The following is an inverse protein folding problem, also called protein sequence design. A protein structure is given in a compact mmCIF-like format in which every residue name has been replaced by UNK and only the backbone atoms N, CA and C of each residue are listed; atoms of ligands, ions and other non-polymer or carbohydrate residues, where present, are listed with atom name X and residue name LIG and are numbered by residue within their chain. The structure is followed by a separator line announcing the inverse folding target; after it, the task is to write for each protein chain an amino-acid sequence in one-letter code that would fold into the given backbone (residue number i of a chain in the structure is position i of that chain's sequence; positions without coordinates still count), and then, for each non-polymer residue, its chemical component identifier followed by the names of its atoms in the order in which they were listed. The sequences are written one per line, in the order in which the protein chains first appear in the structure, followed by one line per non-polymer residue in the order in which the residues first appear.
data_IF_564675279969
#
_entry.id   IF_564675279969
#
_cell.length_a   1.000
_cell.length_b   1.000
_cell.length_c   1.000
_cell.angle_alpha   90.00
_cell.angle_beta   90.00
_cell.angle_gamma   90.00
#
_symmetry.space_group_name_H-M   'P 1'
#
loop_
_entity.id
_entity.type
_entity.pdbx_description
1 polymer ?
#
# COMPACT_ATOMS: atom_id res chain seq x y z
N UNK A 1 -0.40 -31.94 0.09
CA UNK A 1 0.35 -32.09 1.25
C UNK A 1 1.84 -32.30 0.97
N UNK A 2 2.47 -31.38 0.19
CA UNK A 2 3.90 -31.00 -0.19
C UNK A 2 4.25 -29.59 0.04
N UNK A 3 3.60 -28.82 -0.11
CA UNK A 3 3.89 -27.72 0.08
C UNK A 3 4.33 -27.53 1.46
N UNK A 4 5.34 -26.54 1.55
CA UNK A 4 6.29 -26.04 2.77
C UNK A 4 5.07 -24.48 3.11
N UNK A 5 5.10 -24.01 2.32
CA UNK A 5 4.11 -22.25 2.06
C UNK A 5 3.63 -22.51 1.10
N UNK A 6 2.03 -21.96 1.83
CA UNK A 6 1.13 -21.17 1.07
C UNK A 6 0.99 -20.00 0.48
N UNK A 7 1.00 -19.95 -0.66
CA UNK A 7 0.72 -18.02 -1.14
C UNK A 7 -1.32 -18.31 -1.31
N UNK A 8 -1.39 -17.10 -0.35
CA UNK A 8 -2.76 -16.65 -0.33
C UNK A 8 -2.99 -15.22 -1.14
N UNK A 9 -3.54 -16.06 -2.38
CA UNK A 9 -3.77 -14.56 -3.59
C UNK A 9 -5.57 -14.76 -3.92
N UNK A 10 -6.32 -14.89 -3.22
CA UNK A 10 -7.64 -14.55 -3.38
C UNK A 10 -8.53 -12.60 -3.53
N UNK A 11 -9.48 -12.76 -3.38
CA UNK A 11 -10.12 -11.60 -2.75
C UNK A 11 -9.77 -11.27 -1.77
N UNK A 12 -9.88 -10.01 -1.74
CA UNK A 12 -9.45 -9.74 0.10
C UNK A 12 -9.87 -10.19 1.36
N UNK A 13 -11.56 -10.36 0.72
CA UNK A 13 -12.47 -10.87 1.96
C UNK A 13 -12.34 -12.17 2.31
N UNK A 14 -11.31 -13.03 1.65
CA UNK A 14 -10.90 -14.04 1.93
C UNK A 14 -9.66 -14.68 2.70
N UNK A 15 -8.55 -13.16 2.35
CA UNK A 15 -7.79 -13.74 3.02
C UNK A 15 -7.12 -14.37 4.24
N UNK A 16 -8.28 -13.19 5.46
CA UNK A 16 -8.22 -14.33 6.97
C UNK A 16 -8.35 -15.39 6.88
N UNK A 17 -9.35 -16.07 6.21
CA UNK A 17 -9.84 -17.29 6.45
C UNK A 17 -9.15 -18.55 5.86
N UNK A 18 -7.94 -18.03 5.13
CA UNK A 18 -7.46 -19.00 4.10
C UNK A 18 -6.17 -19.12 4.74
N UNK A 19 -5.86 -17.63 5.37
CA UNK A 19 -4.15 -17.79 6.27
C UNK A 19 -4.21 -18.58 7.33
N UNK A 20 -5.25 -18.37 7.87
CA UNK A 20 -5.89 -19.50 9.21
C UNK A 20 -5.62 -20.77 9.14
N UNK A 21 -6.53 -21.33 7.94
CA UNK A 21 -6.35 -22.41 7.70
C UNK A 21 -5.10 -22.99 7.12
N UNK A 22 -4.53 -22.56 6.80
CA UNK A 22 -2.81 -22.73 6.12
C UNK A 22 -2.08 -23.11 7.54
N UNK A 23 -1.52 -21.34 8.53
CA UNK A 23 -1.42 -21.74 9.35
C UNK A 23 -1.71 -23.19 10.15
N UNK A 24 -3.11 -23.21 10.17
CA UNK A 24 -3.45 -24.55 11.03
C UNK A 24 -2.83 -25.92 10.41
N UNK A 25 -3.05 -25.88 9.43
CA UNK A 25 -2.01 -27.04 8.73
C UNK A 25 -1.16 -27.17 8.89
N UNK A 26 -0.14 -25.98 9.75
CA UNK A 26 1.36 -26.54 9.95
C UNK A 26 1.81 -25.87 8.36
N UNK A 27 1.16 -24.69 7.90
CA UNK A 27 1.98 -24.04 6.35
C UNK A 27 2.65 -22.76 7.08
N UNK A 28 3.73 -22.52 6.76
CA UNK A 28 4.07 -20.72 6.71
C UNK A 28 3.55 -20.27 5.28
N UNK A 29 2.89 -19.03 5.39
CA UNK A 29 2.07 -18.16 4.92
C UNK A 29 2.76 -16.97 4.11
N UNK A 30 2.24 -17.02 2.78
CA UNK A 30 2.27 -15.40 2.75
C UNK A 30 1.31 -15.01 1.66
N UNK A 31 0.99 -13.97 2.51
CA UNK A 31 -0.77 -13.31 2.06
C UNK A 31 -0.06 -12.29 0.88
N UNK A 32 -1.08 -11.94 -0.11
CA UNK A 32 -1.25 -10.57 -1.04
C UNK A 32 -1.54 -9.44 -0.42
N UNK A 33 -1.58 -8.46 -0.80
CA UNK A 33 -1.71 -7.35 -0.10
C UNK A 33 -3.55 -7.08 -0.68
N UNK A 34 -4.31 -6.27 0.21
CA UNK A 34 -4.16 -6.03 1.48
C UNK A 34 -4.18 -6.74 2.29
N UNK A 35 -3.56 -7.27 3.31
CA UNK A 35 -3.46 -8.23 4.22
C UNK A 35 -4.78 -8.54 4.45
N UNK A 36 -5.92 -7.57 5.03
CA UNK A 36 -6.82 -8.27 5.96
C UNK A 36 -7.96 -7.12 5.32
N UNK A 37 -9.20 -7.10 5.78
CA UNK A 37 -10.20 -5.91 5.50
C UNK A 37 -10.03 -4.73 6.97
N UNK A 38 -9.70 -5.28 8.00
CA UNK A 38 -9.78 -4.37 9.06
C UNK A 38 -8.30 -4.82 9.69
N UNK A 39 -8.01 -4.14 10.98
CA UNK A 39 -6.85 -4.63 11.99
C UNK A 39 -7.34 -5.85 12.79
N UNK A 40 -8.54 -5.91 13.23
CA UNK A 40 -8.90 -6.85 13.98
C UNK A 40 -8.61 -8.51 13.02
N UNK A 41 -8.74 -8.64 11.89
CA UNK A 41 -8.80 -9.66 11.50
C UNK A 41 -7.23 -9.43 11.07
N UNK A 42 -6.29 -9.11 10.85
CA UNK A 42 -4.81 -9.31 11.27
C UNK A 42 -4.40 -9.69 12.75
N UNK A 43 -5.29 -9.56 13.49
CA UNK A 43 -4.57 -9.67 14.98
C UNK A 43 -5.00 -11.20 15.01
N UNK A 44 -6.44 -11.38 14.54
CA UNK A 44 -6.46 -13.10 14.70
C UNK A 44 -5.71 -13.83 14.12
N UNK A 45 -4.95 -13.71 12.75
CA UNK A 45 -4.26 -14.34 11.47
C UNK A 45 -2.83 -14.15 12.76
N UNK A 46 -2.28 -13.13 13.07
CA UNK A 46 -1.01 -12.83 14.00
C UNK A 46 -0.99 -14.19 15.63
N UNK A 47 -2.28 -13.76 15.73
CA UNK A 47 -2.05 -15.04 16.93
C UNK A 47 -2.40 -16.35 16.72
N UNK A 48 -2.78 -16.85 15.63
CA UNK A 48 -3.15 -18.22 15.22
C UNK A 48 -1.62 -18.51 14.59
N UNK A 49 -0.64 -17.56 13.45
CA UNK A 49 0.99 -17.69 13.62
C UNK A 49 1.21 -18.02 14.66
N UNK A 50 1.45 -17.24 16.23
CA UNK A 50 1.81 -17.10 17.01
C UNK A 50 1.64 -18.72 17.78
N UNK A 51 0.60 -19.34 17.51
CA UNK A 51 0.11 -20.39 18.59
C UNK A 51 1.11 -21.96 17.67
N UNK A 52 0.53 -21.68 16.16
CA UNK A 52 1.44 -22.61 15.30
C UNK A 52 2.54 -22.78 15.17
N UNK A 53 3.58 -21.37 15.99
CA UNK A 53 5.31 -21.55 15.26
C UNK A 53 5.45 -21.13 13.81
N UNK A 54 4.40 -21.02 13.05
CA UNK A 54 4.59 -20.88 11.55
C UNK A 54 4.61 -19.02 11.51
N UNK A 55 5.27 -19.17 10.07
CA UNK A 55 6.13 -17.49 9.62
C UNK A 55 4.59 -17.28 9.02
N UNK A 56 4.16 -15.69 8.85
CA UNK A 56 3.45 -15.43 8.44
C UNK A 56 3.97 -13.93 7.87
N UNK A 57 3.84 -13.36 6.63
CA UNK A 57 4.51 -12.48 5.81
C UNK A 57 3.12 -11.77 4.77
N UNK A 58 3.12 -10.79 4.60
CA UNK A 58 2.89 -9.66 3.61
C UNK A 58 3.51 -9.45 2.26
N UNK A 59 3.05 -10.03 1.31
CA UNK A 59 3.65 -9.65 0.14
C UNK A 59 3.82 -7.56 -0.67
N UNK A 60 4.46 -7.16 0.04
CA UNK A 60 4.50 -5.88 -0.01
C UNK A 60 5.51 -5.47 -1.67
N UNK A 61 5.20 -6.30 -3.18
CA UNK A 61 5.97 -6.25 -3.93
C UNK A 61 6.84 -5.07 -4.04
N UNK A 62 5.95 -3.69 -4.32
CA UNK A 62 6.33 -2.39 -4.17
C UNK A 62 7.63 -1.60 -3.96
N UNK A 63 7.97 -2.49 -2.94
CA UNK A 63 9.48 -2.43 -2.29
C UNK A 63 10.31 -1.84 -2.81
N UNK A 64 10.28 -3.24 -4.01
CA UNK A 64 11.46 -3.65 -5.41
C UNK A 64 11.20 -2.64 -6.46
N UNK A 65 10.29 -1.78 -6.41
CA UNK A 65 9.96 -1.35 -7.27
C UNK A 65 11.03 -0.34 -8.28
N UNK A 66 11.75 0.07 -9.18
CA UNK A 66 13.05 0.68 -9.48
C UNK A 66 12.65 2.19 -9.04
N UNK A 67 11.95 2.38 -9.31
CA UNK A 67 11.33 4.22 -8.98
C UNK A 67 11.26 4.52 -7.29
N UNK A 68 10.75 3.16 -6.45
CA UNK A 68 10.80 3.31 -4.85
C UNK A 68 12.00 3.38 -4.28
N UNK A 69 12.95 2.52 -5.25
CA UNK A 69 14.37 2.20 -4.71
C UNK A 69 15.28 3.27 -4.71
N UNK A 70 15.00 3.62 -5.98
CA UNK A 70 15.85 5.18 -6.26
C UNK A 70 15.04 6.32 -5.13
N UNK A 71 14.00 6.36 -5.02
CA UNK A 71 13.35 7.52 -4.23
C UNK A 71 14.24 7.25 -2.69
N UNK A 72 14.15 5.70 -2.37
CA UNK A 72 14.53 5.15 -0.86
C UNK A 72 16.12 6.11 -0.46
N UNK A 73 16.94 5.85 -1.85
CA UNK A 73 18.28 6.07 -1.96
C UNK A 73 19.28 7.31 -1.79
N UNK A 74 17.73 7.94 -2.30
CA UNK A 74 17.55 9.69 -2.26
C UNK A 74 17.76 10.24 -0.98
N UNK A 75 16.57 9.48 -0.52
CA UNK A 75 16.53 9.60 1.08
C UNK A 75 17.44 9.05 1.82
N UNK A 76 17.86 8.04 1.82
CA UNK A 76 18.81 7.76 3.33
C UNK A 76 20.46 8.23 2.91
N UNK A 77 20.79 8.51 1.36
CA UNK A 77 21.42 9.17 1.14
C UNK A 77 21.90 10.54 1.18
N UNK A 78 20.99 11.38 1.87
CA UNK A 78 20.54 12.83 2.17
C UNK A 78 20.54 13.63 0.68
N UNK A 79 20.14 13.24 -0.06
CA UNK A 79 20.80 13.74 -1.85
C UNK A 79 20.27 15.19 -1.84
N UNK A 80 18.91 15.80 -1.42
CA UNK A 80 18.12 16.91 -0.94
C UNK A 80 17.99 17.72 0.09
N UNK A 81 18.75 16.91 1.27
CA UNK A 81 19.06 17.59 2.72
C UNK A 81 17.42 17.08 3.04
N UNK A 82 16.92 17.36 4.22
CA UNK A 82 15.82 16.95 4.87
C UNK A 82 14.10 17.32 4.18
N UNK A 83 13.96 16.08 4.12
CA UNK A 83 12.55 16.11 3.16
C UNK A 83 11.44 17.23 4.18
N UNK A 84 10.82 17.97 3.58
CA UNK A 84 9.61 18.62 4.20
C UNK A 84 8.09 18.13 3.55
N UNK A 85 8.45 18.02 2.35
CA UNK A 85 7.37 17.58 1.50
C UNK A 85 7.32 16.18 0.28
N UNK A 86 6.89 14.83 0.28
CA UNK A 86 6.87 14.14 -0.65
C UNK A 86 5.61 13.58 -1.28
N UNK A 87 5.19 13.70 -2.28
CA UNK A 87 4.25 13.52 -2.96
C UNK A 87 4.34 12.05 -3.82
N UNK A 88 3.64 10.95 -3.54
CA UNK A 88 3.63 9.63 -4.54
C UNK A 88 2.37 9.70 -5.41
N UNK A 89 2.33 9.52 -6.67
CA UNK A 89 1.13 9.97 -7.54
C UNK A 89 1.25 8.59 -7.88
N UNK A 90 -0.23 8.23 -8.57
CA UNK A 90 -0.43 7.00 -9.19
C UNK A 90 -1.41 7.38 -10.34
N UNK A 91 -1.32 7.48 -11.56
CA UNK A 91 -2.47 7.91 -12.72
C UNK A 91 -2.80 6.43 -13.42
N UNK A 92 -3.68 6.69 -13.94
CA UNK A 92 -4.40 6.03 -15.23
C UNK A 92 -5.53 6.04 -15.73
N UNK A 93 -5.90 5.80 -16.47
CA UNK A 93 -7.27 5.98 -17.43
C UNK A 93 -8.15 4.87 -17.71
N UNK A 94 -8.05 3.90 -17.10
CA UNK A 94 -8.99 3.03 -17.42
C UNK A 94 -9.31 2.35 -16.34
N UNK A 95 -9.60 2.91 -15.17
CA UNK A 95 -10.58 2.65 -14.04
C UNK A 95 -9.95 1.34 -13.48
N UNK A 96 -11.18 1.07 -12.41
CA UNK A 96 -10.95 -0.62 -11.79
C UNK A 96 -11.47 -1.44 -12.65
N UNK A 97 -10.58 -2.73 -12.88
CA UNK A 97 -10.89 -3.81 -13.39
C UNK A 97 -12.58 -4.14 -12.90
N UNK A 98 -13.29 -4.79 -14.65
CA UNK A 98 -14.79 -5.03 -14.26
C UNK A 98 -14.90 -6.56 -13.44
N UNK A 99 -13.89 -6.97 -12.27
CA UNK A 99 -13.89 -8.15 -11.58
C UNK A 99 -14.25 -7.96 -10.07
N UNK A 100 -13.74 -8.63 -9.07
CA UNK A 100 -14.22 -8.44 -7.66
C UNK A 100 -13.43 -7.02 -7.22
N UNK A 101 -12.86 -6.50 -7.68
CA UNK A 101 -12.07 -5.45 -7.40
C UNK A 101 -13.30 -3.87 -7.28
N UNK A 102 -14.02 -4.33 -8.54
CA UNK A 102 -15.46 -3.31 -7.93
C UNK A 102 -16.76 -3.89 -6.90
N UNK A 103 -16.49 -4.35 -6.47
CA UNK A 103 -17.30 -5.01 -5.26
C UNK A 103 -17.46 -4.31 -4.23
N UNK A 104 -17.72 -3.88 -3.10
CA UNK A 104 -17.76 -3.43 -1.94
C UNK A 104 -17.04 -4.74 -0.79
N UNK A 105 -17.82 -5.64 -1.10
CA UNK A 105 -18.11 -6.98 -0.21
C UNK A 105 -16.72 -7.98 -0.54
N UNK A 106 -15.84 -7.20 -1.77
CA UNK A 106 -15.10 -8.51 -1.78
C UNK A 106 -13.62 -7.13 -0.96
N UNK A 107 -14.07 -6.08 -0.85
CA UNK A 107 -12.61 -5.39 -0.26
C UNK A 107 -12.11 -4.59 -1.81
N UNK A 108 -12.92 -4.48 -2.40
CA UNK A 108 -12.39 -3.28 -4.08
C UNK A 108 -12.40 -1.96 -3.27
N UNK A 109 -12.33 -1.41 -4.61
CA UNK A 109 -11.17 -0.04 -4.41
C UNK A 109 -9.79 0.60 -4.55
N UNK A 110 -9.72 1.61 -5.37
CA UNK A 110 -8.54 2.14 -5.41
C UNK A 110 -7.60 1.83 -4.00
N UNK A 111 -8.06 2.26 -2.86
CA UNK A 111 -7.60 2.63 -1.22
C UNK A 111 -7.13 1.31 -1.20
N UNK A 112 -7.45 0.11 -1.26
CA UNK A 112 -7.65 -0.98 -0.62
C UNK A 112 -6.56 -1.58 -2.17
N UNK A 113 -7.01 -1.22 -3.62
CA UNK A 113 -5.93 -1.94 -4.71
C UNK A 113 -4.58 -1.14 -4.78
N UNK A 114 -4.33 -0.04 -4.95
CA UNK A 114 -3.04 0.51 -4.85
C UNK A 114 -2.75 1.44 -3.95
N UNK A 115 -3.54 1.78 -3.23
CA UNK A 115 -3.10 2.82 -2.00
C UNK A 115 -2.10 2.20 -0.99
N UNK A 116 -2.58 0.98 -0.77
CA UNK A 116 -1.88 0.42 0.46
C UNK A 116 -0.45 -0.31 -0.15
N UNK A 117 0.12 -0.03 -1.31
CA UNK A 117 1.23 -0.09 -1.72
C UNK A 117 2.10 1.46 -1.46
N UNK A 118 1.20 2.19 -1.49
CA UNK A 118 1.67 3.84 -1.49
C UNK A 118 2.18 4.05 0.09
N UNK A 119 1.17 3.56 0.49
CA UNK A 119 1.06 3.25 2.32
C UNK A 119 1.90 3.04 2.53
N UNK A 120 2.33 1.62 2.22
CA UNK A 120 3.49 1.06 2.35
C UNK A 120 4.88 1.36 2.57
N UNK A 121 5.27 1.73 1.41
CA UNK A 121 6.30 2.61 0.72
C UNK A 121 6.86 3.69 1.37
N UNK A 122 5.35 4.85 1.77
CA UNK A 122 5.38 5.80 2.95
C UNK A 122 6.01 5.22 4.05
N UNK A 123 5.16 4.35 4.72
CA UNK A 123 5.94 3.91 5.59
C UNK A 123 7.31 3.75 6.25
N UNK A 124 7.69 2.38 5.46
CA UNK A 124 9.41 2.10 4.99
C UNK A 124 9.84 3.46 4.52
N UNK A 125 9.70 4.85 4.27
CA UNK A 125 10.71 5.59 3.97
C UNK A 125 10.76 6.68 4.91
N UNK A 126 9.76 6.89 5.88
CA UNK A 126 9.28 8.00 7.14
C UNK A 126 9.79 7.01 8.24
N UNK A 127 11.01 7.25 8.70
CA UNK A 127 10.94 6.87 10.34
C UNK A 127 10.62 8.32 11.24
N UNK A 128 9.70 8.12 11.35
CA UNK A 128 8.48 8.61 12.18
C UNK A 128 6.99 8.26 12.28
N UNK A 129 6.54 8.21 13.37
CA UNK A 129 4.47 8.25 13.78
C UNK A 129 4.08 9.21 12.94
N UNK A 130 3.17 8.85 12.26
CA UNK A 130 1.87 9.71 11.85
C UNK A 130 1.23 11.01 12.86
N UNK A 131 1.48 11.95 12.39
CA UNK A 131 1.00 12.76 13.55
C UNK A 131 -1.17 12.97 12.90
N UNK A 132 -1.07 13.06 11.64
CA UNK A 132 -2.35 13.39 11.57
C UNK A 132 -2.45 12.52 10.02
N UNK A 133 -3.53 12.46 9.46
CA UNK A 133 -4.04 11.95 8.67
C UNK A 133 -5.87 12.36 7.86
N UNK A 134 -5.31 12.91 6.75
CA UNK A 134 -6.55 13.68 5.59
C UNK A 134 -6.85 12.57 4.28
N UNK A 135 -8.14 11.64 4.39
CA UNK A 135 -8.20 10.57 3.10
C UNK A 135 -9.31 11.58 2.71
N UNK A 136 -9.31 11.94 1.35
CA UNK A 136 -10.61 11.88 0.37
C UNK A 136 -10.75 10.62 -0.41
N UNK A 137 -11.72 10.12 -0.57
CA UNK A 137 -12.11 8.76 -1.69
C UNK A 137 -13.36 9.19 -2.33
N UNK A 138 -12.98 9.30 -3.41
CA UNK A 138 -14.07 9.44 -4.66
C UNK A 138 -14.43 8.57 -5.25
N UNK A 139 -15.71 8.50 -5.76
CA UNK A 139 -16.20 7.27 -6.50
C UNK A 139 -16.83 8.33 -7.99
N UNK A 140 -15.77 8.58 -8.84
CA UNK A 140 -16.34 8.54 -10.34
C UNK A 140 -17.17 7.93 -11.04
N UNK A 141 -16.60 6.40 -11.66
CA UNK A 141 -17.52 5.74 -11.99
C UNK A 141 -18.18 4.36 -11.27
N UNK A 142 -17.24 4.14 -9.88
CA UNK A 142 -18.05 3.00 -9.45
C UNK A 142 -18.30 3.50 -7.78
N UNK A 143 -20.11 3.06 -8.34
CA UNK A 143 -21.02 3.07 -7.30
C UNK A 143 -20.62 2.51 -5.72
N UNK A 144 -19.90 1.67 -5.73
CA UNK A 144 -19.93 0.94 -3.98
C UNK A 144 -18.62 1.43 -3.61
N UNK A 145 -17.22 1.75 -4.78
CA UNK A 145 -15.95 1.65 -3.98
C UNK A 145 -15.13 2.72 -4.57
N UNK A 146 -14.58 3.17 -4.23
CA UNK A 146 -13.41 4.51 -4.64
C UNK A 146 -12.76 3.91 -5.47
N UNK A 147 -12.77 5.27 -7.00
CA UNK A 147 -12.04 4.57 -8.08
C UNK A 147 -10.58 6.09 -7.97
N UNK A 148 -10.90 6.82 -7.54
CA UNK A 148 -9.82 7.99 -7.10
C UNK A 148 -9.67 8.21 -5.65
N UNK A 149 -8.38 8.47 -4.69
CA UNK A 149 -8.24 8.62 -3.74
C UNK A 149 -6.89 9.79 -3.55
N UNK A 150 -7.23 10.66 -2.38
CA UNK A 150 -6.28 11.60 -1.93
C UNK A 150 -5.80 11.35 -0.65
N UNK A 151 -4.43 11.01 -0.05
CA UNK A 151 -4.23 10.69 1.25
C UNK A 151 -3.35 11.77 1.53
N UNK A 152 -3.37 12.81 2.50
CA UNK A 152 -2.08 13.72 3.21
C UNK A 152 -1.93 13.15 4.60
N UNK A 153 -0.76 13.09 4.72
CA UNK A 153 -0.07 12.60 6.30
C UNK A 153 0.87 13.47 6.56
N UNK A 154 0.87 14.29 8.27
CA UNK A 154 1.55 14.92 8.80
C UNK A 154 2.34 13.72 9.80
N UNK A 155 3.61 13.77 9.52
CA UNK A 155 4.25 12.74 10.33
C UNK A 155 5.09 13.67 11.45
N UNK A 156 5.19 13.88 12.96
CA UNK A 156 5.64 14.02 14.19
C UNK A 156 7.10 14.80 14.06
N UNK A 157 7.78 14.10 12.56
CA UNK A 157 9.00 14.32 12.58
C UNK A 157 8.60 15.85 11.57
N UNK A 158 7.60 16.20 11.08
CA UNK A 158 7.28 17.89 10.41
C UNK A 158 7.46 16.93 9.22
N UNK A 159 7.68 15.97 8.31
CA UNK A 159 7.37 15.78 7.24
C UNK A 159 6.18 15.85 6.43
N UNK A 160 5.57 16.16 5.23
CA UNK A 160 4.17 15.95 4.87
C UNK A 160 4.47 15.08 4.04
N UNK A 161 3.36 14.25 3.48
CA UNK A 161 3.62 13.00 2.68
C UNK A 161 2.28 13.15 1.98
N UNK A 162 1.95 13.11 0.64
CA UNK A 162 0.71 12.90 -0.26
C UNK A 162 0.68 11.93 -0.87
N UNK A 163 0.06 11.36 -0.93
CA UNK A 163 -0.44 10.02 -1.79
C UNK A 163 -1.49 10.52 -2.57
N UNK A 164 -1.52 10.51 -4.07
CA UNK A 164 -2.41 10.19 -5.17
C UNK A 164 -2.54 9.43 -5.85
N UNK A 165 -3.94 8.82 -5.83
CA UNK A 165 -3.95 7.30 -7.03
C UNK A 165 -5.41 8.33 -8.08
N UNK A 166 -5.77 7.98 -8.59
CA UNK A 166 -6.36 8.84 -9.73
C UNK A 166 -6.48 7.52 -11.38
N UNK A 167 -7.46 6.52 -11.17
CA UNK A 167 -7.49 5.82 -12.70
C UNK A 167 -8.59 6.24 -13.35
N UNK A 168 -8.52 7.76 -13.44
CA UNK A 168 -9.22 8.40 -14.19
C UNK A 168 -8.58 9.61 -15.25
N UNK A 169 -7.48 9.79 -14.62
CA UNK A 169 -6.65 10.70 -15.23
C UNK A 169 -6.05 11.01 -16.42
N UNK A 170 -6.13 11.69 -17.27
CA UNK A 170 -6.00 11.37 -18.85
C UNK A 170 -4.56 12.50 -18.91
N UNK A 171 -4.12 13.03 -18.32
CA UNK A 171 -2.74 13.51 -18.21
C UNK A 171 -1.75 13.64 -17.23
N UNK A 172 -1.01 12.96 -16.88
CA UNK A 172 -0.47 12.48 -16.07
C UNK A 172 0.54 13.50 -15.06
N UNK A 173 0.97 13.46 -13.86
CA UNK A 173 1.91 13.92 -13.24
C UNK A 173 3.83 13.45 -12.65
N UNK A 174 4.49 13.92 -12.67
CA UNK A 174 5.85 12.89 -12.44
C UNK A 174 4.97 11.97 -11.18
N UNK A 175 5.88 11.01 -10.71
CA UNK A 175 5.37 9.88 -10.19
C UNK A 175 5.80 10.05 -8.68
N UNK A 176 6.83 10.46 -8.74
CA UNK A 176 7.39 11.26 -7.49
C UNK A 176 8.00 12.84 -7.57
N UNK A 177 7.93 13.33 -6.24
CA UNK A 177 8.47 14.85 -6.11
C UNK A 177 8.50 15.05 -4.64
N UNK A 178 9.45 15.30 -4.48
CA UNK A 178 10.26 15.30 -3.11
C UNK A 178 11.20 16.68 -2.57
N UNK A 179 10.48 17.18 -1.97
CA UNK A 179 11.28 18.57 -1.43
C UNK A 179 11.63 18.16 -0.36
N UNK A 180 13.95 18.71 -0.36
CA UNK A 180 14.11 18.77 1.07
C UNK A 180 14.62 20.20 1.57
N UNK A 181 15.42 20.36 2.47
CA UNK A 181 15.81 22.03 2.60
C UNK A 181 16.72 22.07 1.87
N UNK A 182 18.13 21.37 1.00
CA UNK A 182 18.91 21.45 0.22
C UNK A 182 18.95 21.40 -1.65
N UNK A 183 17.54 20.59 -1.62
CA UNK A 183 17.38 20.77 -2.85
C UNK A 183 15.75 19.77 -3.14
N UNK A 184 15.50 19.61 -4.46
CA UNK A 184 14.70 18.93 -4.88
C UNK A 184 14.89 17.76 -6.22
N UNK A 185 14.00 16.68 -5.53
CA UNK A 185 14.12 15.60 -7.02
C UNK A 185 12.84 15.14 -7.00
N UNK A 186 12.76 14.75 -8.63
CA UNK A 186 11.48 14.50 -9.02
C UNK A 186 11.87 12.85 -10.05
N UNK A 187 11.01 12.03 -9.61
CA UNK A 187 10.89 10.46 -10.72
C UNK A 187 10.00 10.69 -11.31
N UNK A 188 9.86 10.80 -13.06
CA UNK A 188 8.65 10.94 -13.87
C UNK A 188 8.08 10.00 -14.21
N UNK A 189 8.96 8.81 -13.80
CA UNK A 189 7.75 7.74 -14.44
C UNK A 189 8.33 6.46 -13.69
N UNK A 190 7.58 4.79 -13.65
CA UNK A 190 8.10 3.95 -13.10
C UNK A 190 9.63 3.67 -13.20
#
# INVERSE_FOLDING_TARGET
KEADVVLVSTPNNFHKEYCIAALEAGKNVVCEKPVTMNSEELEEILAVAKETGKQFTVHQNRRWDADYRVVKNIIDKNVVGKPYFIDSRLFGCKGLPGDWRSAKVSGGGMLYDWSVHLIDQMLDLIDSEPESVFVDAVKVRFPEVDDCNKILVKFKNGVRYQIVVDSWCYIGENRWHICGDDGTAVVPVW
#
